data_IF_057705797326
#
_entry.id   IF_057705797326
#
_cell.length_a   1.000
_cell.length_b   1.000
_cell.length_c   1.000
_cell.angle_alpha   90.00
_cell.angle_beta   90.00
_cell.angle_gamma   90.00
#
_symmetry.space_group_name_H-M   'P 1'
#
loop_
_entity.id
_entity.type
_entity.pdbx_description
1 polymer ?
#
# COMPACT_ATOMS: atom_id res chain seq x y z
N UNK A 1 33.07 -22.50 18.24
CA UNK A 1 32.03 -22.65 17.38
C UNK A 1 30.89 -21.56 17.08
N UNK A 2 31.32 -20.81 17.34
CA UNK A 2 30.79 -19.38 17.29
C UNK A 2 29.73 -19.40 16.16
N UNK A 3 27.94 -19.64 16.94
CA UNK A 3 27.02 -19.07 15.57
C UNK A 3 26.84 -17.59 16.01
N UNK A 4 26.85 -16.98 14.75
CA UNK A 4 27.01 -15.04 14.66
C UNK A 4 25.58 -14.90 14.44
N UNK A 5 24.42 -14.54 15.00
CA UNK A 5 23.84 -15.01 14.94
C UNK A 5 23.46 -13.21 13.93
N UNK A 6 23.23 -13.18 12.77
CA UNK A 6 22.93 -12.25 11.99
C UNK A 6 21.62 -11.81 12.09
N UNK A 7 21.19 -10.50 12.97
CA UNK A 7 20.20 -9.48 13.19
C UNK A 7 19.49 -9.40 11.46
N UNK A 8 18.68 -9.62 10.85
CA UNK A 8 17.81 -8.87 9.73
C UNK A 8 17.08 -7.97 10.70
N UNK A 9 17.28 -6.66 10.49
CA UNK A 9 16.71 -5.75 11.22
C UNK A 9 16.02 -4.92 10.25
N UNK A 10 14.93 -5.52 9.88
CA UNK A 10 13.76 -4.89 8.94
C UNK A 10 12.27 -4.81 10.39
N UNK A 11 12.79 -3.54 10.71
CA UNK A 11 11.58 -3.19 12.23
C UNK A 11 11.57 -1.87 11.98
N UNK A 12 9.96 -1.81 11.95
CA UNK A 12 9.25 -0.46 12.50
C UNK A 12 9.74 -0.40 13.89
N UNK A 13 10.37 0.48 14.27
CA UNK A 13 10.88 0.69 16.22
C UNK A 13 9.88 1.59 16.36
N UNK A 14 9.16 1.25 16.97
CA UNK A 14 8.57 2.21 18.24
C UNK A 14 9.09 2.64 19.47
N UNK A 15 9.85 3.69 19.65
CA UNK A 15 10.62 3.80 20.81
C UNK A 15 9.59 3.49 22.26
N UNK A 16 10.61 2.64 23.13
CA UNK A 16 10.16 2.98 24.51
C UNK A 16 10.68 3.76 25.49
N UNK A 17 9.69 4.41 25.51
CA UNK A 17 10.03 5.43 26.17
C UNK A 17 10.47 5.07 27.72
N UNK A 18 11.91 5.78 28.53
CA UNK A 18 12.37 5.03 29.67
C UNK A 18 12.02 5.89 30.45
N UNK A 19 11.56 6.31 31.36
CA UNK A 19 11.06 7.62 32.55
C UNK A 19 11.92 8.32 33.27
N UNK A 20 12.24 9.28 32.98
CA UNK A 20 12.80 9.90 34.11
C UNK A 20 12.35 11.60 34.28
N UNK A 21 11.82 12.06 34.80
CA UNK A 21 11.08 13.31 35.33
C UNK A 21 11.33 14.27 34.97
N UNK A 22 10.62 15.56 35.13
CA UNK A 22 9.95 16.65 35.11
C UNK A 22 10.07 17.41 34.12
N UNK A 23 8.78 18.04 33.09
CA UNK A 23 8.48 19.17 33.45
C UNK A 23 6.95 19.51 32.33
N UNK A 24 5.99 19.76 33.23
CA UNK A 24 4.73 20.13 32.85
C UNK A 24 4.77 20.76 31.76
N UNK A 25 3.26 20.46 30.70
CA UNK A 25 2.81 21.85 29.96
C UNK A 25 1.10 20.79 29.57
N UNK A 26 0.29 20.89 29.60
CA UNK A 26 -1.38 20.41 29.94
C UNK A 26 -1.51 20.56 27.97
N UNK A 27 -1.93 19.02 27.60
CA UNK A 27 -2.63 18.80 26.37
C UNK A 27 -3.09 17.59 26.72
N UNK A 28 -4.81 17.61 26.66
CA UNK A 28 -5.89 17.16 26.38
C UNK A 28 -6.09 15.74 25.91
N UNK A 29 -6.37 15.13 27.01
CA UNK A 29 -6.24 13.12 26.92
C UNK A 29 -7.66 13.41 26.06
N UNK A 30 -7.88 12.58 25.46
CA UNK A 30 -9.20 11.69 25.24
C UNK A 30 -9.21 10.87 25.45
N UNK A 31 -10.16 10.15 26.37
CA UNK A 31 -10.56 9.16 26.64
C UNK A 31 -12.00 8.59 25.99
N UNK A 32 -11.67 7.41 25.47
CA UNK A 32 -12.88 6.99 24.69
C UNK A 32 -13.17 5.59 25.97
N UNK A 33 -14.26 5.90 26.86
CA UNK A 33 -15.14 4.67 26.95
C UNK A 33 -16.18 4.09 26.26
N UNK A 34 -16.83 2.45 26.28
CA UNK A 34 -17.37 1.71 25.54
C UNK A 34 -18.27 1.94 26.60
N UNK A 35 -19.88 2.16 25.71
CA UNK A 35 -21.21 1.77 26.30
C UNK A 35 -22.16 1.68 25.18
N UNK A 36 -22.53 1.05 24.89
CA UNK A 36 -23.85 0.42 24.18
C UNK A 36 -24.47 -1.46 24.18
N UNK A 37 -24.93 -1.74 24.95
CA UNK A 37 -25.72 -2.90 24.61
C UNK A 37 -26.99 -2.83 23.49
N UNK A 38 -27.02 -3.51 23.11
CA UNK A 38 -28.05 -3.40 22.14
C UNK A 38 -28.94 -4.69 22.23
N UNK A 39 -30.04 -4.71 22.68
CA UNK A 39 -31.13 -5.88 23.19
C UNK A 39 -31.73 -6.40 21.47
N UNK A 40 -31.09 -7.37 21.05
CA UNK A 40 -32.11 -8.73 20.46
C UNK A 40 -33.78 -8.75 20.62
N UNK A 41 -34.80 -8.42 20.00
CA UNK A 41 -36.11 -8.32 19.69
C UNK A 41 -36.10 -9.37 18.61
N UNK A 42 -36.74 -10.52 18.80
CA UNK A 42 -37.46 -11.78 17.55
C UNK A 42 -38.86 -11.58 17.70
N UNK A 43 -39.01 -10.85 16.48
CA UNK A 43 -40.69 -11.42 16.07
C UNK A 43 -41.16 -11.96 14.52
N UNK A 44 -41.40 -12.81 14.51
CA UNK A 44 -41.93 -14.15 13.30
C UNK A 44 -43.15 -13.23 12.50
N UNK A 45 -43.60 -13.08 11.53
CA UNK A 45 -44.82 -13.40 11.20
C UNK A 45 -44.67 -13.44 9.18
N UNK A 46 -45.04 -14.52 8.65
CA UNK A 46 -45.29 -14.56 7.08
C UNK A 46 -46.96 -13.81 6.97
N UNK A 47 -46.82 -14.06 5.41
CA UNK A 47 -47.79 -13.50 4.01
C UNK A 47 -47.51 -13.91 3.40
N UNK A 48 -48.10 -14.67 2.71
CA UNK A 48 -47.72 -15.22 0.98
C UNK A 48 -49.01 -14.10 0.34
N UNK A 49 -48.81 -13.33 -0.28
CA UNK A 49 -49.44 -13.36 -1.97
C UNK A 49 -48.77 -13.25 -3.28
N UNK A 50 -49.85 -14.03 -4.35
CA UNK A 50 -49.04 -13.93 -5.20
C UNK A 50 -49.66 -13.04 -5.77
N UNK A 51 -48.94 -12.18 -6.85
CA UNK A 51 -49.05 -11.89 -8.40
C UNK A 51 -48.52 -11.67 -9.40
N UNK A 52 -48.93 -12.58 -10.38
CA UNK A 52 -48.93 -12.09 -11.78
C UNK A 52 -47.69 -11.61 -12.55
N UNK A 53 -47.07 -12.19 -13.16
CA UNK A 53 -45.52 -11.76 -13.87
C UNK A 53 -46.44 -10.66 -15.49
N UNK A 54 -45.49 -10.06 -15.69
CA UNK A 54 -46.00 -8.96 -16.64
C UNK A 54 -44.25 -8.71 -17.46
N UNK A 55 -43.86 -9.59 -18.26
CA UNK A 55 -42.49 -9.18 -18.97
C UNK A 55 -42.47 -8.32 -19.85
N UNK A 56 -42.22 -6.79 -19.48
CA UNK A 56 -41.48 -5.98 -20.39
C UNK A 56 -40.42 -5.93 -20.48
N UNK A 57 -39.55 -6.00 -21.67
CA UNK A 57 -38.33 -6.33 -22.13
C UNK A 57 -38.27 -4.99 -22.25
N UNK A 58 -37.33 -5.03 -21.29
CA UNK A 58 -36.39 -3.36 -21.23
C UNK A 58 -34.57 -3.50 -21.96
N UNK A 59 -35.07 -2.84 -23.07
CA UNK A 59 -33.89 -2.56 -24.16
C UNK A 59 -32.72 -2.28 -22.87
N UNK A 60 -31.74 -2.45 -22.26
CA UNK A 60 -31.11 -2.05 -21.77
C UNK A 60 -29.52 -1.72 -22.93
N UNK A 61 -29.45 -0.87 -23.24
CA UNK A 61 -28.67 0.21 -24.11
C UNK A 61 -27.68 0.17 -22.68
N UNK A 62 -26.46 0.04 -22.77
CA UNK A 62 -25.30 -0.89 -22.33
C UNK A 62 -24.62 0.73 -22.87
N UNK A 63 -24.73 1.46 -22.17
CA UNK A 63 -23.75 2.92 -22.41
C UNK A 63 -22.14 2.54 -22.21
N UNK A 64 -21.41 2.52 -23.00
CA UNK A 64 -19.95 2.49 -23.05
C UNK A 64 -19.15 2.75 -21.72
N UNK A 65 -19.10 2.16 -20.76
CA UNK A 65 -17.94 2.76 -19.79
C UNK A 65 -17.16 3.67 -20.33
N UNK A 66 -16.84 4.83 -19.79
CA UNK A 66 -16.30 6.25 -20.23
C UNK A 66 -15.25 5.61 -19.88
N UNK A 67 -13.85 5.37 -21.21
CA UNK A 67 -12.81 5.01 -20.99
C UNK A 67 -11.67 5.83 -20.62
N UNK A 68 -11.33 5.81 -19.56
CA UNK A 68 -10.54 6.65 -18.64
C UNK A 68 -9.06 6.76 -19.79
N UNK A 69 -8.79 8.00 -20.53
CA UNK A 69 -7.75 8.46 -21.10
C UNK A 69 -7.15 9.41 -19.99
N UNK A 70 -5.46 8.39 -20.58
CA UNK A 70 -4.35 9.71 -19.93
C UNK A 70 -5.16 11.00 -20.41
N UNK A 71 -4.52 11.98 -19.11
CA UNK A 71 -4.84 13.62 -19.42
C UNK A 71 -3.87 14.13 -20.48
N UNK A 72 -4.08 14.75 -21.18
CA UNK A 72 -3.38 15.45 -22.27
C UNK A 72 -2.25 16.23 -21.26
N UNK A 73 -1.15 15.83 -20.67
CA UNK A 73 -0.48 16.48 -19.87
C UNK A 73 0.95 16.63 -20.03
N UNK A 74 2.23 17.85 -20.17
CA UNK A 74 3.06 18.01 -20.65
C UNK A 74 3.68 17.80 -18.86
N UNK A 75 4.59 16.77 -18.65
CA UNK A 75 5.56 16.35 -17.50
C UNK A 75 6.85 16.89 -17.72
N UNK A 76 7.62 18.19 -16.77
CA UNK A 76 8.70 18.12 -16.73
C UNK A 76 9.75 17.67 -16.13
N UNK A 77 10.89 17.18 -16.51
CA UNK A 77 11.79 16.15 -16.44
C UNK A 77 13.04 16.87 -16.05
N UNK A 78 14.06 16.36 -15.38
CA UNK A 78 15.46 16.86 -15.11
C UNK A 78 16.49 16.07 -15.84
N UNK A 79 15.98 14.42 -16.15
CA UNK A 79 16.37 13.66 -16.65
C UNK A 79 15.75 13.48 -18.24
N UNK A 80 16.37 12.97 -18.93
CA UNK A 80 16.23 12.01 -20.49
C UNK A 80 15.24 11.07 -19.94
N UNK A 81 13.94 11.28 -19.96
CA UNK A 81 12.26 10.55 -19.64
C UNK A 81 12.67 9.80 -20.67
N UNK A 82 13.19 9.98 -21.95
CA UNK A 82 12.64 8.78 -23.25
C UNK A 82 12.90 7.19 -23.11
N UNK A 83 13.77 6.95 -22.89
CA UNK A 83 14.15 5.63 -22.50
C UNK A 83 13.63 4.90 -21.19
N UNK A 84 12.56 5.76 -20.80
CA UNK A 84 11.64 4.65 -19.54
C UNK A 84 10.19 4.96 -19.87
N UNK A 85 9.75 5.75 -20.70
CA UNK A 85 8.55 6.09 -21.21
C UNK A 85 7.33 4.63 -21.47
N UNK A 86 8.12 3.67 -21.92
CA UNK A 86 7.90 2.33 -22.20
C UNK A 86 7.16 1.37 -21.24
N UNK A 87 7.99 1.65 -19.76
CA UNK A 87 8.37 1.37 -18.90
C UNK A 87 6.99 1.88 -17.71
N UNK A 88 6.77 3.10 -17.78
CA UNK A 88 6.18 4.06 -16.82
C UNK A 88 4.93 3.97 -17.47
N UNK A 89 4.72 3.89 -18.87
CA UNK A 89 3.46 3.95 -19.18
C UNK A 89 3.18 2.77 -20.73
N UNK A 90 3.47 1.72 -19.72
CA UNK A 90 2.88 0.45 -20.41
C UNK A 90 1.67 0.27 -21.32
N UNK A 91 1.45 -0.31 -22.42
CA UNK A 91 0.40 -0.24 -23.31
C UNK A 91 -1.09 -0.82 -22.99
N UNK A 92 -0.76 -2.53 -22.21
CA UNK A 92 -1.72 -2.58 -21.21
C UNK A 92 -1.26 -2.47 -19.54
N UNK A 93 -1.70 -2.17 -18.90
CA UNK A 93 -1.75 -1.48 -17.61
C UNK A 93 -2.25 -2.65 -16.50
N UNK A 94 -3.12 -3.42 -17.14
CA UNK A 94 -4.30 -3.99 -16.34
C UNK A 94 -3.69 -5.12 -15.36
N UNK A 95 -2.57 -5.79 -15.74
CA UNK A 95 -1.66 -6.46 -14.73
C UNK A 95 -1.25 -5.78 -13.61
N UNK A 96 -0.71 -4.20 -13.75
CA UNK A 96 -0.52 -3.73 -12.90
C UNK A 96 -1.14 -3.22 -11.97
N UNK A 97 -2.31 -3.19 -12.09
CA UNK A 97 -3.81 -3.11 -11.39
C UNK A 97 -4.24 -4.02 -10.76
N UNK A 98 -3.54 -5.25 -10.96
CA UNK A 98 -3.97 -6.41 -9.74
C UNK A 98 -4.41 -5.66 -8.18
N UNK A 99 -5.38 -6.05 -7.74
CA UNK A 99 -5.59 -5.31 -6.05
C UNK A 99 -5.33 -6.47 -5.33
N UNK A 100 -4.40 -6.37 -4.21
CA UNK A 100 -3.74 -7.46 -3.44
C UNK A 100 -4.39 -6.66 -2.21
N UNK A 101 -5.22 -6.99 -1.22
CA UNK A 101 -5.80 -6.71 0.20
C UNK A 101 -5.96 -7.95 1.04
N UNK A 102 -6.90 -8.19 2.22
CA UNK A 102 -7.38 -8.70 3.18
C UNK A 102 -8.58 -9.20 2.08
N UNK A 103 -9.13 -8.69 1.27
CA UNK A 103 -10.43 -9.37 0.62
C UNK A 103 -10.05 -9.97 -0.93
N UNK A 104 -8.84 -9.72 -1.53
CA UNK A 104 -8.31 -10.00 -2.72
C UNK A 104 -7.09 -10.43 -2.69
N UNK A 105 -6.92 -11.93 -2.15
CA UNK A 105 -5.61 -12.60 -1.52
C UNK A 105 -5.05 -13.15 -2.66
N UNK A 106 -3.78 -13.38 -2.79
CA UNK A 106 -2.69 -14.15 -3.90
C UNK A 106 -2.79 -15.59 -3.08
N UNK A 107 -2.72 -16.57 -3.92
CA UNK A 107 -2.07 -18.04 -2.97
C UNK A 107 -0.47 -18.01 -2.97
N UNK A 108 -0.12 -19.44 -2.67
CA UNK A 108 1.86 -19.50 -2.21
C UNK A 108 1.72 -19.52 -4.00
N UNK A 109 1.35 -19.92 -4.88
CA UNK A 109 1.48 -20.01 -6.17
C UNK A 109 1.83 -18.91 -6.55
N UNK A 110 1.87 -17.86 -6.62
CA UNK A 110 1.96 -16.99 -7.11
C UNK A 110 3.32 -15.90 -7.07
N UNK A 111 4.24 -16.24 -7.91
CA UNK A 111 5.67 -15.63 -7.65
C UNK A 111 5.55 -14.88 -9.54
N UNK A 112 5.93 -13.44 -9.65
CA UNK A 112 6.29 -12.76 -10.71
C UNK A 112 7.53 -13.48 -11.86
N UNK A 113 7.80 -14.09 -12.78
CA UNK A 113 8.74 -14.25 -13.54
C UNK A 113 9.75 -13.58 -13.73
N UNK A 114 8.98 -11.90 -13.92
CA UNK A 114 10.06 -11.12 -14.43
C UNK A 114 11.00 -10.70 -13.57
N UNK A 115 11.25 -10.99 -12.34
CA UNK A 115 11.78 -9.97 -11.06
C UNK A 115 12.91 -9.95 -11.36
N UNK A 116 13.71 -8.50 -11.20
CA UNK A 116 14.89 -8.16 -11.31
C UNK A 116 15.51 -7.66 -10.21
N UNK A 117 16.65 -7.47 -9.83
CA UNK A 117 17.23 -6.28 -8.81
C UNK A 117 17.29 -5.01 -8.51
N UNK A 118 16.67 -4.42 -7.80
CA UNK A 118 16.58 -2.97 -8.46
C UNK A 118 18.09 -2.05 -7.68
N UNK A 119 18.29 -1.59 -8.42
CA UNK A 119 19.78 -0.59 -8.46
C UNK A 119 20.02 0.12 -7.18
N UNK A 120 18.31 0.28 -6.38
CA UNK A 120 18.81 1.81 -5.59
C UNK A 120 18.72 0.50 -4.22
N UNK A 121 19.19 -0.53 -4.14
CA UNK A 121 18.36 -1.40 -3.11
C UNK A 121 19.86 -1.04 -1.60
N UNK A 122 18.83 -0.73 -0.85
CA UNK A 122 20.10 0.19 0.26
C UNK A 122 21.55 -0.83 0.85
N UNK A 123 22.49 -0.69 0.77
CA UNK A 123 23.58 -1.15 1.29
C UNK A 123 23.66 -2.37 2.05
N UNK A 124 22.78 -2.03 2.83
CA UNK A 124 22.89 -2.99 4.07
C UNK A 124 21.52 -4.33 3.76
N UNK A 125 21.00 -4.46 2.49
CA UNK A 125 19.98 -5.22 1.53
C UNK A 125 20.66 -5.92 1.09
N UNK A 126 20.29 -7.31 0.68
CA UNK A 126 20.88 -8.52 -0.51
C UNK A 126 20.56 -8.21 -2.15
N UNK A 127 20.24 -7.31 -2.31
CA UNK A 127 19.64 -7.40 -3.31
C UNK A 127 17.79 -7.21 -3.18
N UNK A 128 16.80 -5.82 -3.37
CA UNK A 128 15.44 -6.09 -3.20
C UNK A 128 15.21 -6.54 -4.61
N UNK A 129 14.35 -7.56 -5.36
CA UNK A 129 13.83 -6.93 -6.46
C UNK A 129 12.41 -6.78 -6.71
N UNK A 130 12.31 -6.16 -7.56
CA UNK A 130 10.56 -5.85 -8.26
C UNK A 130 10.53 -6.55 -9.61
N UNK A 131 9.30 -6.29 -9.84
CA UNK A 131 8.98 -6.67 -11.85
C UNK A 131 9.74 -5.91 -12.85
N UNK A 132 10.39 -6.03 -13.37
CA UNK A 132 10.66 -5.97 -14.38
C UNK A 132 10.86 -3.83 -14.99
N UNK A 133 9.52 -3.46 -15.30
CA UNK A 133 8.44 -2.21 -15.46
C UNK A 133 8.68 -1.47 -14.51
N UNK A 134 8.45 -1.91 -12.94
CA UNK A 134 8.32 -1.56 -11.90
C UNK A 134 9.81 -0.99 -11.45
N UNK A 135 10.69 -1.38 -11.86
CA UNK A 135 12.25 -1.48 -11.66
C UNK A 135 12.96 -0.32 -12.04
N UNK A 136 12.04 -0.24 -13.60
CA UNK A 136 12.87 0.97 -14.53
C UNK A 136 11.86 1.82 -14.09
N UNK A 137 10.83 1.99 -14.04
CA UNK A 137 10.34 2.99 -13.59
C UNK A 137 10.22 4.02 -12.05
N UNK A 138 11.37 2.89 -11.41
CA UNK A 138 11.70 3.48 -10.15
C UNK A 138 13.33 3.90 -10.38
N UNK A 139 14.17 3.26 -11.32
CA UNK A 139 15.06 3.88 -12.02
C UNK A 139 14.98 5.41 -12.21
N UNK A 140 14.02 5.74 -12.89
CA UNK A 140 13.49 6.55 -13.34
C UNK A 140 13.51 7.82 -12.50
N UNK A 141 12.06 7.67 -11.42
CA UNK A 141 12.17 8.04 -10.31
C UNK A 141 12.76 8.49 -9.50
N UNK A 142 13.69 7.93 -8.95
CA UNK A 142 14.76 8.16 -8.01
C UNK A 142 16.05 8.69 -9.32
N UNK A 143 16.12 8.34 -9.90
CA UNK A 143 17.24 9.67 -11.20
C UNK A 143 16.64 10.65 -11.01
N UNK A 144 15.36 10.98 -11.28
CA UNK A 144 14.74 12.40 -10.91
C UNK A 144 14.71 12.80 -9.40
N UNK A 145 14.52 12.34 -8.27
CA UNK A 145 14.86 12.49 -7.07
C UNK A 145 15.83 12.97 -6.67
N UNK A 146 17.11 12.46 -7.52
CA UNK A 146 18.44 12.72 -7.64
C UNK A 146 18.97 14.18 -7.79
N UNK A 147 18.53 14.49 -9.43
CA UNK A 147 18.50 15.49 -10.00
C UNK A 147 17.81 16.85 -9.31
N UNK A 148 16.95 16.49 -8.47
CA UNK A 148 16.05 17.49 -7.89
C UNK A 148 16.30 17.48 -6.06
N UNK A 149 18.06 16.89 -5.80
CA UNK A 149 18.10 16.96 -4.05
C UNK A 149 17.58 16.13 -3.83
N UNK A 150 16.70 15.42 -3.76
CA UNK A 150 16.53 14.25 -2.95
C UNK A 150 17.96 12.92 -3.33
N UNK A 151 19.11 12.77 -2.43
CA UNK A 151 20.20 12.48 -2.79
C UNK A 151 20.61 10.70 -2.13
N UNK A 152 19.40 10.45 -0.74
CA UNK A 152 19.56 9.48 0.01
C UNK A 152 18.55 8.53 0.11
N UNK A 153 17.06 8.55 -0.64
CA UNK A 153 16.51 7.60 -0.79
C UNK A 153 17.25 6.36 -1.09
N UNK A 154 16.79 5.67 -0.58
CA UNK A 154 17.09 3.99 -0.58
C UNK A 154 16.00 3.12 -0.58
N UNK A 155 16.20 2.41 -0.98
CA UNK A 155 15.03 0.63 -1.17
C UNK A 155 15.32 -0.40 0.11
N UNK A 156 14.42 -0.44 0.86
CA UNK A 156 14.59 -0.85 2.39
C UNK A 156 13.74 -2.25 1.61
N UNK A 157 12.71 -3.05 0.94
CA UNK A 157 12.02 -3.31 0.76
C UNK A 157 11.56 -3.72 -0.20
N UNK A 158 11.08 -5.10 -1.14
CA UNK A 158 11.02 -5.00 -2.09
C UNK A 158 9.73 -6.35 -2.32
N UNK A 159 9.91 -7.10 -3.21
CA UNK A 159 9.64 -8.41 -3.56
C UNK A 159 9.76 -8.92 -2.10
N UNK A 160 8.74 -9.95 -1.45
CA UNK A 160 8.48 -10.78 -0.32
C UNK A 160 7.33 -12.11 -0.78
N UNK A 161 8.24 -13.33 -1.14
CA UNK A 161 7.36 -14.40 -1.14
C UNK A 161 6.37 -14.47 -0.10
N UNK A 162 5.40 -15.79 -0.81
CA UNK A 162 4.33 -15.71 0.23
C UNK A 162 4.86 -16.54 1.92
N UNK A 163 5.79 -17.08 1.36
CA UNK A 163 6.69 -18.09 3.13
C UNK A 163 7.33 -17.09 3.36
N UNK A 164 7.77 -15.92 2.86
CA UNK A 164 8.51 -14.87 3.73
C UNK A 164 7.87 -13.84 4.38
N UNK A 165 6.18 -13.77 3.82
CA UNK A 165 6.03 -12.76 4.43
C UNK A 165 4.68 -13.28 5.74
N UNK A 166 4.57 -15.00 5.50
CA UNK A 166 3.94 -15.57 6.42
C UNK A 166 4.66 -15.37 7.59
N UNK A 167 6.05 -15.82 7.44
CA UNK A 167 7.13 -15.78 8.19
C UNK A 167 7.27 -13.91 9.12
N UNK A 168 7.89 -13.09 8.24
CA UNK A 168 7.47 -11.92 8.67
C UNK A 168 6.55 -11.77 10.11
N UNK A 169 5.04 -12.13 9.37
CA UNK A 169 3.82 -11.23 9.95
C UNK A 169 3.80 -12.28 11.36
N UNK A 170 3.96 -13.49 11.68
CA UNK A 170 4.50 -14.19 12.59
C UNK A 170 5.39 -13.90 13.85
N UNK A 171 5.93 -13.30 13.44
CA UNK A 171 7.58 -12.80 13.69
C UNK A 171 6.68 -11.74 14.27
N UNK A 172 6.31 -10.21 13.93
CA UNK A 172 5.64 -9.30 14.67
C UNK A 172 4.59 -9.81 15.73
N UNK A 173 3.73 -10.65 15.10
CA UNK A 173 2.95 -11.49 16.06
C UNK A 173 3.61 -11.67 17.33
N UNK A 174 4.59 -12.46 17.59
CA UNK A 174 5.49 -12.89 18.87
C UNK A 174 5.92 -11.68 19.10
N UNK A 175 6.62 -10.72 18.44
CA UNK A 175 7.58 -10.28 19.18
C UNK A 175 6.23 -8.73 20.10
N UNK A 176 5.24 -8.76 19.70
CA UNK A 176 4.00 -7.87 20.26
C UNK A 176 3.15 -8.35 21.36
N UNK A 177 3.33 -10.06 21.23
CA UNK A 177 1.97 -10.78 21.63
C UNK A 177 1.85 -10.42 23.34
N UNK A 178 2.97 -10.10 24.23
CA UNK A 178 3.33 -9.48 25.45
C UNK A 178 2.97 -8.16 25.91
N UNK A 179 1.89 -7.47 24.86
CA UNK A 179 0.91 -6.58 24.85
C UNK A 179 -0.34 -6.62 24.93
N UNK A 180 -0.78 -7.99 24.86
CA UNK A 180 -2.01 -8.23 24.61
C UNK A 180 -2.49 -9.46 25.32
N UNK A 181 -4.17 -9.42 25.74
CA UNK A 181 -4.62 -10.46 26.36
C UNK A 181 -4.51 -11.65 25.35
N UNK A 182 -5.11 -11.61 24.59
CA UNK A 182 -4.91 -12.93 23.14
C UNK A 182 -3.98 -12.81 21.98
N UNK A 183 -3.52 -13.89 21.41
CA UNK A 183 -2.85 -13.88 20.49
C UNK A 183 -3.62 -13.54 18.86
N UNK A 184 -4.98 -13.29 19.09
CA UNK A 184 -5.94 -12.87 18.03
C UNK A 184 -6.40 -11.20 18.37
N UNK A 185 -6.21 -10.55 19.58
CA UNK A 185 -6.20 -8.78 19.59
C UNK A 185 -4.83 -8.61 19.01
N UNK A 186 -3.98 -9.65 19.20
CA UNK A 186 -2.21 -9.15 19.35
C UNK A 186 -2.14 -9.30 17.48
N UNK A 187 -2.90 -10.29 16.94
CA UNK A 187 -2.85 -10.58 15.15
C UNK A 187 -3.56 -9.30 14.71
N UNK A 188 -4.78 -8.72 15.32
CA UNK A 188 -5.73 -7.96 14.34
C UNK A 188 -4.80 -6.50 14.50
N UNK A 189 -4.01 -6.53 16.10
CA UNK A 189 -3.10 -5.11 15.80
C UNK A 189 -1.88 -5.23 14.62
N UNK A 190 -0.96 -6.38 14.80
CA UNK A 190 -0.20 -6.20 13.34
C UNK A 190 -0.99 -6.36 12.21
N UNK A 191 -1.98 -6.72 11.45
CA UNK A 191 -2.44 -6.64 10.57
C UNK A 191 -2.88 -5.19 10.31
N UNK A 192 -2.93 -4.31 11.05
CA UNK A 192 -2.63 -2.48 10.73
C UNK A 192 -1.60 -2.25 9.54
N UNK A 193 -0.86 -2.92 10.19
CA UNK A 193 0.73 -2.48 9.38
C UNK A 193 1.70 -3.49 8.90
N UNK A 194 1.23 -4.39 8.77
CA UNK A 194 1.92 -6.20 8.41
C UNK A 194 0.89 -7.10 7.85
N UNK A 195 0.76 -6.86 6.70
CA UNK A 195 -0.77 -8.12 5.84
C UNK A 195 0.12 -9.36 6.27
N UNK A 196 -1.05 -10.18 6.43
CA UNK A 196 -0.97 -11.82 6.29
C UNK A 196 -0.09 -12.56 4.97
N UNK A 197 0.22 -13.49 5.10
CA UNK A 197 0.21 -14.35 3.89
C UNK A 197 -0.73 -14.09 2.54
N UNK A 198 -0.28 -13.89 1.56
CA UNK A 198 -0.96 -13.48 0.47
C UNK A 198 -2.01 -12.04 0.07
N UNK A 199 -2.18 -11.41 1.42
CA UNK A 199 -2.54 -9.91 1.57
C UNK A 199 -1.95 -9.22 1.28
N UNK A 200 -0.29 -8.80 0.99
CA UNK A 200 0.21 -8.11 0.79
C UNK A 200 0.81 -8.20 -0.60
N UNK A 201 0.52 -6.74 -0.74
CA UNK A 201 1.37 -5.78 -2.20
C UNK A 201 2.80 -6.29 -3.17
N UNK A 202 3.67 -6.56 -1.73
CA UNK A 202 4.94 -6.93 -2.09
C UNK A 202 5.55 -8.60 -2.69
N UNK A 203 4.51 -9.49 -2.51
CA UNK A 203 4.51 -10.45 -3.37
C UNK A 203 4.02 -10.02 -5.01
N UNK A 204 3.52 -9.15 -5.36
CA UNK A 204 3.55 -8.92 -6.90
C UNK A 204 4.75 -8.41 -7.27
N UNK A 205 5.98 -7.88 -6.07
CA UNK A 205 7.05 -7.14 -7.22
C UNK A 205 6.63 -5.68 -7.81
N UNK A 206 5.35 -5.28 -7.22
CA UNK A 206 4.75 -3.76 -7.73
C UNK A 206 5.34 -2.96 -6.42
N UNK A 207 4.92 -3.75 -5.11
CA UNK A 207 5.28 -2.50 -4.01
C UNK A 207 6.47 -2.62 -3.98
N UNK A 208 7.20 -1.44 -3.34
CA UNK A 208 8.48 -1.11 -2.78
C UNK A 208 8.12 -0.26 -1.22
N UNK A 209 9.11 -0.22 -0.69
CA UNK A 209 9.49 0.21 0.58
C UNK A 209 10.70 1.39 0.63
N UNK A 210 10.34 2.58 0.14
CA UNK A 210 11.85 3.56 0.26
C UNK A 210 11.78 4.71 1.26
N UNK A 211 13.01 4.91 1.63
CA UNK A 211 13.08 6.12 2.76
C UNK A 211 14.87 6.16 3.14
N UNK A 212 14.76 7.13 3.54
CA UNK A 212 16.36 7.37 3.82
C UNK A 212 16.83 7.70 5.49
N UNK A 213 15.94 7.11 6.40
CA UNK A 213 15.91 6.90 7.59
C UNK A 213 16.60 5.28 7.78
N UNK A 214 17.13 5.51 9.69
CA UNK A 214 17.89 4.44 9.74
C UNK A 214 16.78 3.34 9.46
N UNK A 215 15.75 2.96 10.02
CA UNK A 215 14.54 2.87 10.23
C UNK A 215 13.58 2.83 9.81
N UNK A 216 12.22 2.40 9.37
CA UNK A 216 11.34 2.28 8.75
C UNK A 216 10.25 3.01 9.72
N UNK A 217 10.16 4.35 9.66
CA UNK A 217 9.52 5.07 10.69
C UNK A 217 8.32 6.22 10.19
N UNK A 218 7.20 6.52 10.62
CA UNK A 218 6.30 7.39 10.24
C UNK A 218 6.48 8.48 10.21
N UNK A 219 8.14 9.20 10.63
CA UNK A 219 9.26 10.64 11.05
C UNK A 219 9.20 10.27 9.44
N UNK A 220 9.93 9.88 8.86
CA UNK A 220 9.69 9.80 7.07
C UNK A 220 8.74 10.83 6.43
N UNK A 221 7.62 10.78 7.29
CA UNK A 221 6.60 12.02 6.27
C UNK A 221 6.79 12.98 6.74
N UNK A 222 8.04 13.70 7.80
CA UNK A 222 8.53 14.79 8.38
C UNK A 222 10.06 15.44 7.77
N UNK A 223 10.47 14.70 6.37
CA UNK A 223 11.62 15.07 5.49
C UNK A 223 10.68 15.94 4.00
N UNK A 224 11.83 16.38 3.87
CA UNK A 224 11.91 17.10 2.81
C UNK A 224 11.87 15.77 1.28
N UNK A 225 12.60 14.91 1.83
CA UNK A 225 13.14 13.90 0.63
C UNK A 225 11.29 12.60 0.66
N UNK A 226 10.13 12.37 1.64
CA UNK A 226 8.57 12.59 1.17
C UNK A 226 7.84 13.26 0.73
N UNK A 227 8.19 14.37 1.45
CA UNK A 227 7.25 15.56 0.42
C UNK A 227 7.65 15.91 -1.16
N UNK A 228 8.85 15.75 -1.53
CA UNK A 228 9.31 15.45 -3.04
C UNK A 228 8.84 14.01 -3.60
N UNK A 229 9.23 12.91 -2.89
CA UNK A 229 8.36 11.71 -3.34
C UNK A 229 7.06 11.56 -3.24
N UNK A 230 6.29 12.17 -2.75
CA UNK A 230 4.27 11.90 -2.84
C UNK A 230 4.10 12.95 -4.00
N UNK A 231 4.59 14.46 -3.56
CA UNK A 231 4.29 14.98 -5.10
C UNK A 231 4.94 14.76 -6.71
N UNK A 232 5.58 13.55 -6.37
CA UNK A 232 6.06 13.44 -8.36
C UNK A 232 5.89 12.21 -7.93
N UNK A 233 5.72 10.77 -7.31
CA UNK A 233 5.42 10.02 -7.58
C UNK A 233 4.68 9.28 -8.68
N UNK A 234 2.88 10.06 -8.94
CA UNK A 234 2.52 9.99 -10.15
C UNK A 234 3.51 10.17 -11.56
N UNK A 235 4.09 10.93 -12.07
CA UNK A 235 4.89 10.68 -13.11
C UNK A 235 5.36 9.93 -13.42
N UNK A 236 5.62 8.78 -12.52
CA UNK A 236 6.52 7.70 -13.05
C UNK A 236 5.91 6.55 -12.60
N UNK A 237 4.47 6.37 -12.56
CA UNK A 237 3.76 5.52 -12.20
C UNK A 237 3.65 4.95 -11.02
N UNK A 238 3.61 5.57 -9.94
CA UNK A 238 3.75 4.81 -8.54
C UNK A 238 2.36 5.98 -7.59
N UNK A 239 1.95 5.15 -6.86
CA UNK A 239 1.44 5.73 -5.99
C UNK A 239 1.60 5.88 -4.71
N UNK A 240 1.38 6.68 -3.58
CA UNK A 240 1.56 6.10 -2.28
C UNK A 240 0.24 5.68 -1.92
N UNK A 241 0.69 4.52 -1.11
CA UNK A 241 -0.29 3.38 -1.40
C UNK A 241 -1.23 3.30 0.16
N UNK A 242 -0.62 3.60 1.18
CA UNK A 242 -1.63 3.98 2.69
C UNK A 242 -1.70 5.58 3.14
N UNK A 243 -2.08 6.42 2.29
CA UNK A 243 -2.17 7.66 2.63
C UNK A 243 -3.02 8.10 4.13
N UNK A 244 -2.68 8.58 5.12
CA UNK A 244 -3.13 9.08 5.92
C UNK A 244 -4.41 8.98 6.18
N UNK A 245 -5.26 9.79 4.81
CA UNK A 245 -6.75 10.16 4.81
C UNK A 245 -7.62 8.67 4.68
N UNK A 246 -6.80 7.85 3.85
CA UNK A 246 -7.44 6.62 3.42
C UNK A 246 -7.12 4.97 4.92
N UNK A 247 -6.98 5.80 5.62
CA UNK A 247 -6.51 4.44 6.21
C UNK A 247 -8.05 3.73 6.95
N UNK A 248 -8.85 4.17 6.92
CA UNK A 248 -10.34 3.29 7.23
C UNK A 248 -11.01 2.81 5.37
N UNK A 249 -10.42 3.03 4.30
CA UNK A 249 -10.76 2.06 3.15
C UNK A 249 -9.78 1.29 3.30
N UNK A 250 -8.37 1.27 3.40
CA UNK A 250 -7.62 0.06 2.91
C UNK A 250 -7.14 -0.42 4.34
N UNK A 251 -7.62 -0.40 5.25
CA UNK A 251 -7.43 -1.11 6.90
C UNK A 251 -6.05 -1.08 6.99
N UNK A 252 -5.15 -0.24 6.95
CA UNK A 252 -3.49 0.00 6.97
C UNK A 252 -3.53 1.29 7.46
N UNK A 253 -2.51 1.32 8.32
CA UNK A 253 -2.18 2.37 8.73
C UNK A 253 -1.64 3.49 8.25
N UNK A 254 -1.23 4.79 8.21
CA UNK A 254 -0.22 5.46 7.22
C UNK A 254 1.00 5.10 7.51
N UNK A 255 1.69 4.68 5.51
CA UNK A 255 2.67 4.21 5.45
C UNK A 255 3.61 5.01 4.58
N UNK A 256 4.40 6.03 5.08
CA UNK A 256 4.94 7.52 3.71
C UNK A 256 6.33 6.44 3.00
N UNK A 257 6.64 5.28 3.28
CA UNK A 257 7.53 4.51 2.61
C UNK A 257 7.09 3.83 1.59
N UNK A 258 5.77 3.20 1.67
CA UNK A 258 5.24 2.58 0.77
C UNK A 258 4.46 2.76 -0.32
N UNK A 259 5.17 2.44 -1.23
CA UNK A 259 4.53 3.16 -2.90
C UNK A 259 4.44 2.14 -3.67
N UNK A 260 3.38 2.19 -4.29
CA UNK A 260 3.13 0.78 -5.55
C UNK A 260 2.99 1.43 -6.96
N UNK A 261 3.57 0.72 -7.78
CA UNK A 261 3.58 0.45 -9.15
C UNK A 261 1.95 0.47 -9.60
N UNK A 262 1.51 1.16 -10.35
CA UNK A 262 0.37 0.80 -11.12
C UNK A 262 -0.05 1.54 -12.95
N UNK A 263 1.60 1.81 -13.31
CA UNK A 263 1.34 2.50 -14.06
C UNK A 263 0.96 4.32 -14.36
N UNK A 264 1.55 5.17 -15.45
CA UNK A 264 1.04 7.04 -14.95
C UNK A 264 0.11 6.79 -14.97
N UNK A 265 -0.72 6.44 -16.41
CA UNK A 265 -2.50 6.60 -16.33
C UNK A 265 -3.01 6.71 -15.13
N UNK A 266 -2.85 5.36 -14.59
CA UNK A 266 -3.57 4.98 -13.17
C UNK A 266 -3.35 6.06 -11.73
N UNK A 267 -2.05 6.29 -12.09
CA UNK A 267 -1.29 6.86 -10.89
C UNK A 267 -1.73 8.05 -10.88
N UNK A 268 -1.41 8.71 -12.05
CA UNK A 268 -2.15 10.61 -12.37
C UNK A 268 -3.54 10.50 -12.25
N UNK A 269 -4.28 9.59 -12.31
CA UNK A 269 -5.98 9.83 -12.35
C UNK A 269 -6.01 9.63 -10.38
N UNK A 270 -5.16 8.37 -10.11
CA UNK A 270 -5.20 8.46 -8.18
C UNK A 270 -5.36 9.36 -7.84
N UNK A 271 -4.27 10.17 -8.24
CA UNK A 271 -3.08 11.86 -7.48
C UNK A 271 -4.36 12.82 -7.84
N UNK A 272 -4.57 12.99 -8.60
CA UNK A 272 -5.30 14.31 -9.41
C UNK A 272 -6.84 14.00 -8.91
N UNK A 273 -7.05 12.73 -8.21
CA UNK A 273 -8.89 12.59 -7.36
C UNK A 273 -8.52 12.39 -5.71
N UNK A 274 -7.13 12.38 -5.72
CA UNK A 274 -7.56 12.13 -4.21
C UNK A 274 -7.35 10.76 -3.74
N UNK A 275 -7.97 9.76 -4.53
CA UNK A 275 -7.87 8.15 -4.37
C UNK A 275 -7.14 7.59 -3.86
N UNK A 276 -7.28 6.04 -2.75
CA UNK A 276 -6.34 5.18 -2.93
C UNK A 276 -6.96 3.77 -4.03
N UNK A 277 -5.91 3.07 -4.31
CA UNK A 277 -6.03 2.17 -5.18
C UNK A 277 -7.50 1.09 -4.86
N UNK A 278 -8.09 1.17 -4.02
CA UNK A 278 -8.83 0.14 -3.69
C UNK A 278 -10.42 1.39 -4.23
N UNK A 279 -10.30 2.47 -4.05
CA UNK A 279 -11.36 3.63 -4.66
C UNK A 279 -11.50 3.72 -6.31
N UNK A 280 -9.70 3.39 -6.37
CA UNK A 280 -9.73 3.33 -8.22
C UNK A 280 -9.80 2.31 -8.66
N UNK A 281 -9.62 0.54 -7.86
CA UNK A 281 -10.46 0.00 -8.42
C UNK A 281 -11.92 -0.32 -8.62
N UNK A 282 -12.47 -0.12 -7.34
CA UNK A 282 -14.06 -0.16 -7.78
C UNK A 282 -14.33 0.56 -8.81
N UNK A 283 -14.13 2.10 -9.27
CA UNK A 283 -14.58 3.09 -10.06
C UNK A 283 -14.43 2.03 -11.76
N UNK A 284 -13.05 1.67 -11.83
CA UNK A 284 -13.10 0.97 -13.27
C UNK A 284 -13.41 -0.14 -13.13
N UNK A 285 -13.78 -1.18 -12.14
CA UNK A 285 -14.88 -2.26 -12.29
C UNK A 285 -16.75 -2.08 -12.19
N UNK A 286 -17.19 -0.53 -11.91
CA UNK A 286 -18.09 -0.19 -12.04
C UNK A 286 -18.27 -0.56 -10.60
N UNK A 287 -18.07 -0.64 -9.70
CA UNK A 287 -18.64 -1.13 -8.12
C UNK A 287 -18.57 0.00 -7.06
N UNK A 288 -19.04 1.07 -7.94
CA UNK A 288 -19.01 2.63 -7.08
C UNK A 288 -20.54 2.53 -6.42
N UNK A 289 -20.50 2.58 -5.05
CA UNK A 289 -21.63 2.93 -4.01
C UNK A 289 -22.16 4.01 -4.38
N UNK A 290 -23.17 4.94 -5.18
CA UNK A 290 -23.33 5.98 -4.70
C UNK A 290 -23.99 6.46 -3.27
#
# INVERSE_FOLDING_TARGET
MLISALLLTSCAEIPIGESSSQASQEGSKIVLEPSGEVSVTDESAASEEASTVVSEQSDVTEEPSEEISEPEREYEYSIDIEQYLEYICPEDDSEYLLLVNYDHRLTDAYEPDDLVVSEWTRKDRKGEKLRKNCAKALDAFLKEAKENGVTDVAVTSAYRSFSYQKWLFNFYVEMYLHKFKTREECEKYVMTFSCREGCSEHQTGLAVDMHNLQFTEVSFANTAAFAWLEANAYKFGFVLRFPKEKESVTGIMFEPWHYRFVGRKAATYIYEHGLCLEEYYDLINGNTTD
#
